data_IF_688748717451
#
_entry.id   IF_688748717451
#
_cell.length_a   1.000
_cell.length_b   1.000
_cell.length_c   1.000
_cell.angle_alpha   90.00
_cell.angle_beta   90.00
_cell.angle_gamma   90.00
#
_symmetry.space_group_name_H-M   'P 1'
#
loop_
_entity.id
_entity.type
_entity.pdbx_description
1 polymer ?
#
# COMPACT_ATOMS: atom_id res chain seq x y z
N UNK A 1 -1.60 6.82 4.69
CA UNK A 1 -0.56 5.82 4.75
C UNK A 1 0.35 6.90 5.23
N UNK A 2 1.26 6.61 6.68
CA UNK A 2 2.40 7.22 7.36
C UNK A 2 3.48 7.26 6.84
N UNK A 3 4.01 8.57 6.75
CA UNK A 3 5.40 8.72 6.21
C UNK A 3 6.46 8.28 7.14
N UNK A 4 7.10 7.46 6.73
CA UNK A 4 7.82 6.83 7.71
C UNK A 4 9.38 7.71 8.12
N UNK A 5 9.52 9.03 7.41
CA UNK A 5 10.22 9.78 7.73
C UNK A 5 10.14 10.49 8.99
N UNK A 6 8.74 11.07 8.47
CA UNK A 6 7.86 12.66 9.32
C UNK A 6 6.21 12.19 9.74
N UNK A 7 6.29 11.12 9.85
CA UNK A 7 4.95 10.67 10.73
C UNK A 7 4.06 11.03 9.88
N UNK A 8 3.96 11.95 9.13
CA UNK A 8 2.82 12.72 8.03
C UNK A 8 1.75 11.76 7.25
N UNK A 9 0.61 11.98 7.79
CA UNK A 9 -0.80 11.50 7.17
C UNK A 9 -0.56 11.76 5.37
N UNK A 10 -0.31 12.41 5.33
CA UNK A 10 -0.57 13.20 3.35
C UNK A 10 0.65 12.78 2.71
N UNK A 11 0.26 12.25 1.97
CA UNK A 11 1.57 11.56 0.81
C UNK A 11 0.50 11.07 -1.01
N UNK A 12 1.15 11.64 -1.59
CA UNK A 12 0.67 11.59 -2.88
C UNK A 12 1.47 10.52 -3.45
N UNK A 13 0.20 10.19 -4.52
CA UNK A 13 0.32 8.52 -5.19
C UNK A 13 1.40 9.19 -6.17
N UNK A 14 2.50 8.91 -6.75
CA UNK A 14 3.45 8.56 -8.12
C UNK A 14 3.12 8.18 -9.35
N UNK A 15 3.29 6.53 -8.76
CA UNK A 15 3.28 5.73 -9.80
C UNK A 15 3.09 4.48 -8.74
N UNK A 16 1.95 3.47 -9.65
CA UNK A 16 1.35 2.17 -9.28
C UNK A 16 2.30 1.23 -10.22
N UNK A 17 2.42 0.16 -10.02
CA UNK A 17 2.82 -1.14 -10.48
C UNK A 17 2.08 -2.67 -10.05
N UNK A 18 1.82 -3.50 -10.63
CA UNK A 18 1.39 -4.69 -10.24
C UNK A 18 2.65 -5.56 -10.33
N UNK A 19 2.76 -5.88 -9.29
CA UNK A 19 3.58 -7.01 -8.85
C UNK A 19 3.33 -8.29 -8.87
N UNK A 20 3.48 -9.83 -9.08
CA UNK A 20 3.33 -11.16 -8.69
C UNK A 20 2.04 -11.34 -9.55
N UNK A 21 1.75 -11.23 -10.66
CA UNK A 21 0.84 -11.58 -11.34
C UNK A 21 -1.02 -10.90 -11.07
N UNK A 22 -0.20 -9.85 -10.24
CA UNK A 22 -1.62 -9.11 -9.81
C UNK A 22 -2.51 -9.19 -8.18
N UNK A 23 -1.55 -9.82 -7.62
CA UNK A 23 -1.43 -10.45 -6.17
C UNK A 23 -1.12 -9.64 -5.35
N UNK A 24 -0.29 -8.49 -5.84
CA UNK A 24 0.19 -7.42 -5.19
C UNK A 24 0.35 -6.60 -5.98
N UNK A 25 0.49 -4.97 -5.34
CA UNK A 25 0.75 -3.36 -5.81
C UNK A 25 1.35 -2.82 -5.33
N UNK A 26 2.58 -2.89 -6.01
CA UNK A 26 3.16 -1.67 -5.39
C UNK A 26 3.37 -0.26 -5.74
N UNK A 27 3.15 0.60 -4.71
CA UNK A 27 2.85 2.23 -5.06
C UNK A 27 4.15 2.69 -4.77
N UNK A 28 5.06 3.41 -5.68
CA UNK A 28 5.65 4.67 -5.63
C UNK A 28 5.33 6.24 -4.49
N UNK A 29 4.88 6.57 -3.56
CA UNK A 29 4.48 7.73 -2.84
C UNK A 29 5.58 8.63 -2.39
N UNK A 30 5.21 9.74 -2.89
CA UNK A 30 6.04 10.97 -2.31
C UNK A 30 4.96 11.66 -0.83
N UNK A 31 6.07 12.01 0.28
CA UNK A 31 5.36 12.79 0.81
C UNK A 31 5.27 14.39 0.88
N UNK A 32 4.16 14.99 1.22
CA UNK A 32 3.66 16.68 0.99
C UNK A 32 4.85 17.28 1.61
N UNK A 33 4.89 17.03 2.68
CA UNK A 33 5.41 17.89 4.01
C UNK A 33 6.86 17.45 3.97
N UNK A 34 7.66 16.60 3.60
CA UNK A 34 9.02 16.15 4.01
C UNK A 34 10.45 16.12 2.14
N UNK A 35 8.87 15.94 1.10
CA UNK A 35 9.09 15.69 -0.23
C UNK A 35 10.20 13.99 -0.23
N UNK A 36 9.99 13.69 0.60
CA UNK A 36 10.72 12.40 0.06
C UNK A 36 10.02 11.47 0.42
N UNK A 37 10.56 10.24 -0.76
CA UNK A 37 10.33 9.22 -1.80
C UNK A 37 9.82 7.81 -1.16
N UNK A 38 8.81 7.17 -0.86
CA UNK A 38 9.11 5.46 -0.06
C UNK A 38 7.90 4.63 -1.53
N UNK A 39 8.42 3.47 -1.00
CA UNK A 39 7.45 2.51 -1.76
C UNK A 39 6.81 1.95 -0.88
N UNK A 40 5.55 1.47 -1.01
CA UNK A 40 4.82 0.78 -0.28
C UNK A 40 4.04 -0.17 -0.78
N UNK A 41 4.00 -1.79 -0.37
CA UNK A 41 3.36 -2.60 -0.93
C UNK A 41 2.12 -3.47 -0.23
N UNK A 42 1.02 -3.33 -0.94
CA UNK A 42 -0.01 -3.13 -0.39
C UNK A 42 -0.85 -4.88 -1.66
N UNK A 43 -1.55 -5.79 -0.70
CA UNK A 43 -1.47 -7.52 -0.80
C UNK A 43 -2.63 -7.52 -0.81
N UNK A 44 -3.26 -8.72 -1.17
CA UNK A 44 -4.60 -8.79 -1.83
C UNK A 44 -4.70 -9.94 -0.66
N UNK A 45 -5.05 -10.00 0.76
CA UNK A 45 -5.54 -11.08 1.62
C UNK A 45 -6.81 -11.96 1.14
N UNK A 46 -6.52 -12.65 0.77
CA UNK A 46 -7.95 -13.73 0.34
C UNK A 46 -8.52 -14.24 1.74
N UNK A 47 -8.79 -13.85 2.30
CA UNK A 47 -9.73 -14.51 3.91
C UNK A 47 -10.62 -15.91 3.01
N UNK A 48 -10.64 -16.77 3.66
CA UNK A 48 -11.47 -18.01 3.83
C UNK A 48 -12.66 -17.79 4.80
N UNK A 49 -13.54 -18.14 4.30
CA UNK A 49 -15.15 -18.15 4.72
C UNK A 49 -15.60 -19.48 5.13
N UNK A 50 -15.63 -19.49 6.33
CA UNK A 50 -15.73 -20.63 6.90
C UNK A 50 -17.48 -21.17 7.08
N UNK A 51 -18.26 -21.82 6.79
CA UNK A 51 -19.38 -21.56 6.52
C UNK A 51 -19.76 -22.98 7.52
N UNK A 52 -20.27 -22.40 8.77
CA UNK A 52 -20.96 -23.82 9.97
C UNK A 52 -22.32 -24.00 9.25
N UNK A 53 -22.67 -24.96 8.74
CA UNK A 53 -24.31 -25.30 8.63
C UNK A 53 -24.57 -25.72 10.23
N UNK A 54 -25.75 -25.46 10.37
CA UNK A 54 -26.29 -26.34 11.19
C UNK A 54 -27.58 -27.13 10.72
#
# INVERSE_FOLDING_TARGET
MQCPFCQHTDNRVLESRAAESGRSIRRRRECLRCSRRFTTYERIEQVPITVIKR
#
